data_IF_488710440168
#
_entry.id   IF_488710440168
#
_cell.length_a   1.000
_cell.length_b   1.000
_cell.length_c   1.000
_cell.angle_alpha   90.00
_cell.angle_beta   90.00
_cell.angle_gamma   90.00
#
_symmetry.space_group_name_H-M   'P 1'
#
loop_
_entity.id
_entity.type
_entity.pdbx_description
1 polymer ?
#
# COMPACT_ATOMS: atom_id res chain seq x y z
N UNK A 1 -14.91 -15.57 -0.24
CA UNK A 1 -14.60 -15.63 1.21
C UNK A 1 -13.48 -16.37 1.59
N UNK A 2 -12.44 -16.32 2.53
CA UNK A 2 -11.83 -17.37 3.22
C UNK A 2 -12.40 -17.85 4.07
N UNK A 3 -12.22 -19.41 4.17
CA UNK A 3 -12.44 -19.84 5.27
C UNK A 3 -11.67 -20.75 6.10
N UNK A 4 -10.48 -20.35 5.97
CA UNK A 4 -9.22 -21.43 6.37
C UNK A 4 -7.90 -21.24 6.68
N UNK A 5 -6.85 -20.94 7.20
CA UNK A 5 -5.30 -20.68 7.20
C UNK A 5 -4.99 -22.04 7.81
N UNK A 6 -3.48 -22.47 7.30
CA UNK A 6 -2.78 -23.17 8.00
C UNK A 6 -1.06 -22.76 7.62
N UNK A 7 -0.54 -22.40 8.93
CA UNK A 7 0.50 -21.72 9.18
C UNK A 7 2.15 -22.85 9.34
N UNK A 8 3.21 -22.87 8.76
CA UNK A 8 4.37 -23.39 9.38
C UNK A 8 5.33 -22.73 8.86
N UNK A 9 6.35 -22.67 10.25
CA UNK A 9 7.24 -21.45 10.47
C UNK A 9 6.98 -19.98 9.91
N UNK A 10 5.84 -19.70 10.32
CA UNK A 10 5.47 -17.93 9.85
C UNK A 10 5.42 -17.03 11.00
N UNK A 11 6.80 -16.41 10.95
CA UNK A 11 6.92 -15.33 12.41
C UNK A 11 7.08 -15.96 13.43
N UNK A 12 5.96 -15.71 14.22
CA UNK A 12 5.91 -16.57 15.25
C UNK A 12 5.27 -18.07 15.68
N UNK A 13 4.42 -18.24 14.30
CA UNK A 13 3.73 -19.50 14.27
C UNK A 13 4.51 -20.49 13.93
N UNK A 14 5.14 -21.77 14.72
CA UNK A 14 5.44 -22.97 14.27
C UNK A 14 4.85 -24.13 13.32
N UNK A 15 3.57 -24.27 13.72
CA UNK A 15 2.49 -24.99 13.11
C UNK A 15 1.29 -24.09 13.87
N UNK A 16 0.71 -24.02 13.05
CA UNK A 16 -1.23 -23.09 13.17
C UNK A 16 -2.03 -23.32 12.24
N UNK A 17 -3.19 -23.78 13.02
CA UNK A 17 -4.10 -23.50 12.11
C UNK A 17 -5.70 -22.88 12.36
N UNK A 18 -6.07 -22.09 11.59
CA UNK A 18 -7.55 -21.59 12.20
C UNK A 18 -8.64 -21.35 10.93
N UNK A 19 -9.75 -20.99 11.33
CA UNK A 19 -10.83 -21.09 10.38
C UNK A 19 -11.22 -19.60 10.67
N UNK A 20 -12.11 -19.06 9.57
CA UNK A 20 -12.82 -17.41 9.25
C UNK A 20 -14.02 -18.05 9.38
N UNK A 21 -14.76 -17.02 9.85
CA UNK A 21 -16.00 -16.96 9.39
C UNK A 21 -16.35 -15.76 8.35
N UNK A 22 -17.65 -16.39 7.77
CA UNK A 22 -17.77 -15.79 5.98
C UNK A 22 -18.58 -14.00 6.36
N UNK A 23 -18.30 -13.88 7.82
CA UNK A 23 -18.84 -12.31 8.02
C UNK A 23 -17.50 -12.13 9.29
N UNK A 24 -17.43 -12.04 10.53
CA UNK A 24 -16.66 -11.23 10.80
C UNK A 24 -15.36 -12.52 11.91
N UNK A 25 -14.12 -12.20 11.83
CA UNK A 25 -13.41 -12.87 12.58
C UNK A 25 -12.75 -12.13 13.38
N UNK A 26 -12.82 -12.34 15.28
CA UNK A 26 -11.56 -11.30 16.22
C UNK A 26 -10.84 -11.97 16.48
N UNK A 27 -9.62 -11.53 16.01
CA UNK A 27 -8.45 -12.45 16.71
C UNK A 27 -8.02 -11.30 18.10
N UNK A 28 -8.18 -12.17 19.01
CA UNK A 28 -7.80 -11.70 20.14
C UNK A 28 -6.76 -12.48 20.95
N UNK A 29 -5.74 -11.34 21.76
CA UNK A 29 -4.86 -11.81 23.05
C UNK A 29 -4.29 -10.74 23.45
N UNK A 30 -2.75 -10.80 24.66
CA UNK A 30 -2.74 -9.84 24.56
C UNK A 30 -1.40 -9.34 23.80
N UNK A 31 -0.57 -8.33 23.89
CA UNK A 31 0.53 -7.27 23.27
C UNK A 31 1.79 -8.90 22.83
N UNK A 32 1.97 -8.96 21.46
CA UNK A 32 2.84 -9.50 21.22
C UNK A 32 3.02 -11.52 20.94
N UNK A 33 1.75 -11.52 20.77
CA UNK A 33 0.91 -12.83 21.12
C UNK A 33 0.69 -13.69 19.72
N UNK A 34 1.33 -12.73 18.23
CA UNK A 34 1.63 -13.26 17.22
C UNK A 34 -0.29 -12.73 16.42
N UNK A 35 -0.81 -11.67 17.20
CA UNK A 35 -2.16 -11.29 16.39
C UNK A 35 -1.93 -10.71 15.01
N UNK A 36 -1.10 -10.10 14.63
CA UNK A 36 -0.46 -8.98 13.72
C UNK A 36 0.08 -9.98 13.02
N UNK A 37 0.48 -11.12 13.38
CA UNK A 37 1.52 -12.40 12.52
C UNK A 37 0.48 -13.05 11.41
N UNK A 38 -0.59 -13.38 11.96
CA UNK A 38 -1.83 -14.04 11.78
C UNK A 38 -2.46 -13.61 10.76
N UNK A 39 -2.66 -12.17 11.14
CA UNK A 39 -3.32 -11.14 10.14
C UNK A 39 -1.97 -10.85 8.77
N UNK A 40 -1.13 -10.69 9.07
CA UNK A 40 -0.24 -10.80 7.70
C UNK A 40 0.14 -11.58 7.12
N UNK A 41 -0.34 -12.87 7.79
CA UNK A 41 -0.25 -14.32 6.75
C UNK A 41 -1.12 -14.34 5.69
N UNK A 42 -2.45 -13.89 6.51
CA UNK A 42 -3.86 -13.28 5.33
C UNK A 42 -3.29 -12.48 4.38
N UNK A 43 -2.90 -11.67 4.59
CA UNK A 43 -2.14 -10.44 3.24
C UNK A 43 -1.06 -10.99 2.63
N UNK A 44 -0.50 -11.97 2.82
CA UNK A 44 0.62 -12.11 2.51
C UNK A 44 -0.12 -13.55 1.11
N UNK A 45 -0.83 -14.13 1.72
CA UNK A 45 -1.24 -15.25 0.96
C UNK A 45 -2.21 -14.86 -0.16
N UNK A 46 -2.92 -13.35 0.02
CA UNK A 46 -3.41 -12.75 -0.60
C UNK A 46 -3.14 -12.04 -1.98
N UNK A 47 -2.03 -10.68 -1.25
CA UNK A 47 -1.49 -9.70 -1.75
C UNK A 47 0.30 -10.58 -2.37
N UNK A 48 0.65 -11.48 -1.76
CA UNK A 48 1.80 -11.70 -2.43
C UNK A 48 3.21 -10.63 -1.80
N UNK A 49 3.15 -9.90 -1.08
CA UNK A 49 3.55 -9.39 -0.08
C UNK A 49 3.40 -8.85 1.22
N UNK A 50 4.44 -8.42 2.35
CA UNK A 50 3.90 -8.06 3.31
C UNK A 50 3.95 -6.72 3.87
N UNK A 51 2.84 -6.40 4.89
CA UNK A 51 2.27 -5.00 4.64
C UNK A 51 3.90 -4.09 5.83
N UNK A 52 4.70 -5.01 7.09
CA UNK A 52 5.32 -5.03 7.82
C UNK A 52 6.81 -4.91 7.46
N UNK A 53 7.13 -5.12 5.77
CA UNK A 53 8.33 -5.82 5.32
C UNK A 53 8.53 -6.65 4.53
N UNK A 54 9.82 -7.01 4.57
CA UNK A 54 10.06 -7.74 3.10
C UNK A 54 9.49 -8.99 3.35
N UNK A 55 9.61 -10.03 2.73
CA UNK A 55 8.85 -11.51 2.70
C UNK A 55 9.96 -12.45 3.62
N UNK A 56 11.35 -12.21 3.50
CA UNK A 56 12.11 -12.76 3.87
C UNK A 56 11.81 -12.54 5.38
N UNK A 57 11.54 -11.33 5.87
CA UNK A 57 11.49 -11.28 7.38
C UNK A 57 10.05 -11.98 7.85
N UNK A 58 9.37 -12.66 6.92
CA UNK A 58 8.02 -13.58 7.41
C UNK A 58 8.11 -15.05 8.01
N UNK A 59 9.72 -15.34 7.48
CA UNK A 59 10.08 -16.55 7.98
C UNK A 59 10.49 -16.52 9.25
N UNK A 60 10.34 -17.52 9.91
CA UNK A 60 10.87 -17.75 11.66
C UNK A 60 12.31 -17.69 12.07
N UNK A 61 12.84 -17.52 12.53
CA UNK A 61 14.26 -17.10 12.56
C UNK A 61 15.05 -18.85 12.47
N UNK A 62 16.00 -18.45 11.56
CA UNK A 62 16.92 -20.10 11.42
C UNK A 62 15.56 -21.27 10.83
N UNK A 63 14.07 -20.84 10.34
CA UNK A 63 13.53 -22.13 9.70
C UNK A 63 14.34 -22.10 8.06
N UNK A 64 14.37 -23.57 8.21
CA UNK A 64 14.65 -23.45 6.60
C UNK A 64 13.48 -22.87 5.37
N UNK A 65 12.36 -23.02 5.63
CA UNK A 65 10.93 -23.14 5.16
C UNK A 65 10.17 -22.76 5.80
N UNK A 66 8.67 -21.77 5.23
CA UNK A 66 7.76 -21.72 5.56
C UNK A 66 7.05 -21.44 4.48
N UNK A 67 5.58 -21.77 5.31
CA UNK A 67 4.41 -22.35 4.59
C UNK A 67 3.29 -21.33 4.93
N UNK A 68 2.49 -20.80 4.31
CA UNK A 68 1.46 -20.44 4.45
C UNK A 68 0.04 -20.89 3.31
N UNK A 69 -0.53 -21.61 4.05
CA UNK A 69 -2.03 -22.05 3.37
C UNK A 69 -3.41 -21.68 3.48
N UNK A 70 -3.83 -20.77 2.52
CA UNK A 70 -5.31 -20.48 2.32
C UNK A 70 -6.21 -21.15 1.62
N UNK A 71 -7.39 -21.45 2.19
CA UNK A 71 -8.56 -21.54 1.69
C UNK A 71 -9.49 -20.59 1.73
N UNK A 72 -10.49 -20.95 0.82
CA UNK A 72 -11.76 -20.23 0.50
C UNK A 72 -12.39 -20.27 -0.89
N UNK A 73 -13.24 -19.59 -1.11
CA UNK A 73 -14.19 -19.57 -2.38
C UNK A 73 -13.15 -19.75 -3.57
N UNK A 74 -12.12 -18.85 -3.79
CA UNK A 74 -11.12 -19.09 -4.58
C UNK A 74 -10.68 -20.08 -4.63
N UNK A 75 -11.15 -21.32 -4.30
CA UNK A 75 -10.45 -22.46 -4.06
C UNK A 75 -8.74 -22.36 -3.25
N UNK A 76 -8.02 -23.72 -3.52
CA UNK A 76 -6.82 -23.11 -2.51
C UNK A 76 -5.03 -22.24 -2.81
N UNK A 77 -4.56 -21.78 -2.03
CA UNK A 77 -3.83 -20.93 -2.21
C UNK A 77 -2.27 -21.03 -1.62
N UNK A 78 -1.06 -21.41 -1.51
CA UNK A 78 -0.20 -21.50 -0.94
C UNK A 78 0.59 -20.74 -0.90
N UNK A 79 2.03 -20.12 -0.08
CA UNK A 79 3.25 -19.21 -0.36
C UNK A 79 3.95 -20.05 0.22
N UNK A 80 4.83 -20.64 -0.24
CA UNK A 80 6.30 -21.18 0.43
C UNK A 80 7.28 -20.38 0.19
N UNK A 81 8.01 -20.36 1.16
CA UNK A 81 9.38 -19.55 1.10
C UNK A 81 10.82 -20.61 1.58
N UNK A 82 11.94 -20.74 0.96
CA UNK A 82 12.50 -21.94 1.23
C UNK A 82 14.11 -20.94 1.73
N UNK A 83 14.98 -20.93 2.22
CA UNK A 83 16.13 -20.31 2.73
C UNK A 83 17.11 -21.41 2.50
N UNK A 84 17.27 -22.25 2.20
CA UNK A 84 18.20 -23.82 1.86
C UNK A 84 18.98 -23.32 0.99
N UNK A 85 19.49 -22.65 -0.51
CA UNK A 85 20.03 -22.27 -1.00
C UNK A 85 20.81 -21.03 -0.62
N UNK A 86 20.80 -20.76 0.51
CA UNK A 86 21.55 -19.06 1.44
C UNK A 86 21.06 -17.88 0.63
N UNK A 87 19.94 -18.40 -0.49
CA UNK A 87 19.01 -16.86 -1.15
C UNK A 87 17.32 -17.49 -0.69
N UNK A 88 16.72 -16.48 -0.30
CA UNK A 88 15.25 -17.20 -0.55
C UNK A 88 14.75 -17.04 -1.60
N UNK A 89 14.37 -18.06 -1.83
CA UNK A 89 13.14 -18.53 -2.89
C UNK A 89 12.12 -18.15 -2.48
N UNK A 90 10.87 -18.12 -3.33
CA UNK A 90 9.56 -17.52 -3.26
C UNK A 90 8.58 -18.67 -4.60
N UNK A 91 7.80 -19.33 -3.92
CA UNK A 91 6.88 -20.33 -4.60
C UNK A 91 5.56 -19.74 -4.42
N UNK A 92 4.71 -19.03 -5.24
CA UNK A 92 2.93 -19.21 -4.92
C UNK A 92 2.10 -20.36 -6.15
N UNK A 93 1.65 -21.24 -5.07
CA UNK A 93 0.78 -22.34 -5.90
C UNK A 93 -0.64 -22.19 -5.50
N UNK A 94 -1.38 -21.75 -6.81
CA UNK A 94 -3.22 -20.59 -6.26
C UNK A 94 -3.58 -22.11 -7.74
N UNK A 95 -4.21 -23.00 -6.88
CA UNK A 95 -4.73 -24.29 -7.29
C UNK A 95 -4.11 -25.20 -8.22
N UNK A 96 -3.05 -25.48 -7.33
CA UNK A 96 -1.87 -26.59 -7.82
C UNK A 96 -1.21 -25.78 -9.25
N UNK A 97 -1.04 -24.42 -9.59
CA UNK A 97 -0.49 -24.29 -10.92
C UNK A 97 0.65 -22.84 -9.86
N UNK A 98 2.17 -23.67 -10.00
CA UNK A 98 3.38 -23.06 -9.38
C UNK A 98 4.00 -21.68 -10.30
N UNK A 99 4.05 -20.36 -9.91
CA UNK A 99 4.99 -19.50 -9.98
C UNK A 99 5.85 -18.78 -8.95
N UNK A 100 6.62 -17.86 -9.38
CA UNK A 100 7.55 -17.36 -8.82
C UNK A 100 7.07 -15.84 -8.62
N UNK A 101 5.98 -15.19 -9.13
CA UNK A 101 5.41 -14.31 -8.78
C UNK A 101 3.56 -14.30 -8.66
N UNK A 102 3.26 -14.33 -7.92
CA UNK A 102 1.93 -13.75 -7.48
C UNK A 102 1.43 -12.68 -8.60
N UNK A 103 0.81 -13.02 -10.32
CA UNK A 103 0.37 -12.08 -10.90
C UNK A 103 -0.84 -11.47 -10.33
N UNK A 104 -1.27 -10.11 -10.99
CA UNK A 104 -2.27 -9.28 -10.54
C UNK A 104 -3.48 -9.93 -10.75
N UNK A 105 -4.09 -10.72 -11.35
CA UNK A 105 -5.19 -11.77 -11.51
C UNK A 105 -5.36 -12.43 -10.54
N UNK A 106 -4.57 -13.54 -9.95
CA UNK A 106 -4.30 -13.91 -8.79
C UNK A 106 -3.97 -13.47 -7.69
N UNK A 107 -4.06 -11.91 -7.70
CA UNK A 107 -3.89 -11.05 -6.53
C UNK A 107 -5.77 -10.93 -5.82
N UNK A 108 -5.97 -11.00 -4.66
CA UNK A 108 -7.28 -10.56 -4.21
C UNK A 108 -7.80 -9.20 -3.19
N UNK A 109 -9.06 -8.55 -3.53
CA UNK A 109 -9.06 -7.42 -3.22
C UNK A 109 -8.87 -7.54 -1.71
N UNK A 110 -8.21 -6.57 -1.21
CA UNK A 110 -7.53 -6.50 0.44
C UNK A 110 -7.79 -4.94 0.88
N UNK A 111 -8.45 -4.45 1.81
CA UNK A 111 -7.89 -3.27 2.57
C UNK A 111 -7.79 -3.55 3.91
N UNK A 112 -6.09 -3.09 4.06
CA UNK A 112 -5.66 -3.09 5.28
C UNK A 112 -6.12 -2.00 5.77
N UNK A 113 -6.38 -1.58 7.11
CA UNK A 113 -6.50 -0.61 8.32
C UNK A 113 -5.66 -0.99 9.44
N UNK A 114 -4.00 -0.29 9.07
CA UNK A 114 -3.07 -0.01 10.24
C UNK A 114 -3.22 0.75 10.64
N UNK A 115 -2.48 0.94 11.83
CA UNK A 115 -2.02 2.23 12.76
C UNK A 115 -1.33 3.22 12.42
N UNK A 116 0.03 2.20 12.02
CA UNK A 116 1.15 3.11 11.00
C UNK A 116 0.37 4.07 9.65
N UNK A 117 -0.41 3.20 8.94
CA UNK A 117 -1.34 3.94 7.75
C UNK A 117 -1.91 5.26 8.46
N UNK A 118 -2.67 5.33 9.50
CA UNK A 118 -3.48 6.56 10.14
C UNK A 118 -2.77 7.20 10.28
N UNK A 119 -1.35 7.53 10.40
CA UNK A 119 -0.31 8.42 11.17
C UNK A 119 0.50 9.26 9.51
N UNK A 120 -0.15 8.42 8.29
CA UNK A 120 0.61 9.09 6.84
C UNK A 120 0.64 10.09 6.92
N UNK A 121 -0.36 11.24 6.81
CA UNK A 121 -0.12 12.59 6.86
C UNK A 121 1.01 13.48 7.28
N UNK A 122 1.55 13.31 8.60
CA UNK A 122 2.88 13.78 9.56
C UNK A 122 3.52 12.86 8.92
N UNK A 123 3.62 11.80 8.18
CA UNK A 123 4.83 10.99 7.82
C UNK A 123 5.51 11.76 6.67
N UNK A 124 6.44 10.88 6.20
CA UNK A 124 7.69 11.53 5.00
C UNK A 124 6.74 11.76 3.86
N UNK A 125 7.26 12.53 2.73
CA UNK A 125 6.58 12.42 1.37
C UNK A 125 6.83 11.18 0.85
N UNK A 126 7.90 10.38 1.13
CA UNK A 126 7.91 8.99 0.19
C UNK A 126 6.87 8.29 0.61
N UNK A 127 6.36 7.73 1.75
CA UNK A 127 5.17 7.01 2.64
C UNK A 127 4.50 7.31 1.91
N UNK A 128 3.89 9.07 1.62
CA UNK A 128 2.74 9.31 1.10
C UNK A 128 2.56 9.13 -0.63
N UNK A 129 3.85 9.27 -0.86
CA UNK A 129 3.80 8.95 -2.44
C UNK A 129 3.65 7.08 -2.38
N UNK A 130 4.27 6.35 -1.74
CA UNK A 130 3.90 5.12 -1.61
C UNK A 130 2.65 4.65 -1.60
N UNK A 131 2.02 5.07 -0.48
CA UNK A 131 0.42 5.07 -0.33
C UNK A 131 -0.61 5.58 -1.67
N UNK A 132 -0.48 6.64 -2.22
CA UNK A 132 -0.89 6.90 -3.10
C UNK A 132 -0.81 5.76 -4.41
N UNK A 133 0.28 5.86 -5.17
CA UNK A 133 0.88 5.11 -5.58
C UNK A 133 0.50 3.37 -5.50
N UNK A 134 0.60 2.88 -4.22
CA UNK A 134 -0.10 2.09 -3.72
C UNK A 134 -1.73 1.39 -4.16
N UNK A 135 -2.26 2.32 -3.93
CA UNK A 135 -4.05 2.61 -4.07
C UNK A 135 -4.26 2.45 -5.64
N UNK A 136 -3.59 3.63 -6.20
CA UNK A 136 -3.60 3.92 -7.94
C UNK A 136 -3.52 2.09 -8.63
N UNK A 137 -2.39 1.74 -8.13
CA UNK A 137 -1.49 0.33 -9.11
C UNK A 137 -2.33 -0.37 -8.62
N UNK A 138 -3.23 -0.83 -7.38
CA UNK A 138 -4.76 -1.42 -7.40
C UNK A 138 -5.57 -1.31 -8.05
N UNK A 139 -5.99 -0.09 -8.86
CA UNK A 139 -7.17 0.17 -9.46
C UNK A 139 -6.55 0.34 -10.39
N UNK A 140 -5.81 0.50 -11.54
CA UNK A 140 -4.88 0.70 -12.64
C UNK A 140 -3.79 -0.28 -13.13
N UNK A 141 -4.24 -1.12 -13.89
CA UNK A 141 -3.05 -2.13 -14.01
C UNK A 141 -2.14 -1.39 -15.13
N UNK A 142 -1.92 -0.24 -16.06
CA UNK A 142 -1.25 0.53 -16.57
C UNK A 142 -0.64 1.37 -15.52
N UNK A 143 -0.85 1.70 -14.96
CA UNK A 143 -0.19 2.73 -13.77
C UNK A 143 0.47 1.83 -12.94
N UNK A 144 0.40 0.30 -12.28
CA UNK A 144 1.30 -0.41 -11.87
C UNK A 144 2.58 -0.90 -12.91
N UNK A 145 2.04 -0.86 -13.66
CA UNK A 145 3.51 -1.65 -15.30
C UNK A 145 3.90 0.14 -15.79
N UNK A 146 3.30 1.11 -15.49
CA UNK A 146 4.43 2.43 -15.74
C UNK A 146 5.03 2.69 -14.56
N UNK A 147 4.61 2.44 -13.03
CA UNK A 147 5.33 2.79 -12.23
C UNK A 147 6.62 1.83 -11.75
N UNK A 148 6.41 0.59 -12.40
CA UNK A 148 7.44 -0.31 -12.47
C UNK A 148 8.54 -0.02 -13.03
N UNK A 149 8.16 0.33 -14.39
CA UNK A 149 8.88 0.87 -15.46
C UNK A 149 9.68 2.06 -15.23
N UNK A 150 9.04 3.26 -14.82
CA UNK A 150 9.37 4.64 -13.92
C UNK A 150 10.67 4.16 -13.10
N UNK A 151 10.42 3.05 -11.92
CA UNK A 151 11.60 2.80 -11.15
C UNK A 151 12.71 2.43 -11.60
N UNK A 152 12.10 1.36 -12.40
CA UNK A 152 13.67 0.70 -13.09
C UNK A 152 14.14 1.69 -13.96
N UNK A 153 13.74 2.58 -14.80
CA UNK A 153 14.47 3.44 -15.42
C UNK A 153 15.37 4.72 -14.64
N UNK A 154 14.52 5.22 -13.61
CA UNK A 154 15.45 5.95 -12.66
C UNK A 154 16.60 5.44 -11.73
N UNK A 155 16.44 4.29 -11.58
CA UNK A 155 17.72 3.38 -11.04
C UNK A 155 18.65 3.75 -12.19
N UNK A 156 18.87 2.72 -13.38
CA UNK A 156 19.08 2.83 -14.76
C UNK A 156 19.76 4.59 -14.94
N UNK A 157 18.99 5.29 -14.92
CA UNK A 157 19.80 6.72 -15.15
C UNK A 157 20.26 7.36 -13.78
N UNK A 158 20.21 6.79 -12.88
CA UNK A 158 20.82 7.30 -11.83
C UNK A 158 22.10 6.36 -11.58
N UNK A 159 22.30 5.12 -11.70
CA UNK A 159 23.37 4.69 -12.41
C UNK A 159 24.24 4.99 -13.55
N UNK A 160 23.76 5.68 -14.50
CA UNK A 160 24.75 5.99 -15.51
C UNK A 160 25.27 7.60 -14.96
N UNK A 161 24.24 8.52 -14.41
CA UNK A 161 25.00 9.61 -13.51
C UNK A 161 25.98 9.41 -12.09
N UNK A 162 26.28 8.67 -11.87
CA UNK A 162 27.42 7.67 -10.78
C UNK A 162 28.77 7.00 -11.56
N UNK A 163 28.17 6.96 -13.05
CA UNK A 163 29.12 6.36 -14.07
C UNK A 163 29.74 7.56 -14.65
N UNK A 164 29.76 8.28 -14.73
CA UNK A 164 30.07 9.71 -15.38
C UNK A 164 31.19 9.98 -16.01
N UNK A 165 31.37 9.48 -16.95
CA UNK A 165 32.39 9.81 -18.14
C UNK A 165 32.79 11.22 -18.46
N UNK A 166 33.91 12.23 -18.35
CA UNK A 166 33.96 13.33 -18.44
C UNK A 166 34.51 13.49 -20.11
N UNK A 167 33.94 14.40 -20.67
CA UNK A 167 33.90 14.16 -22.56
C UNK A 167 33.41 12.70 -23.28
N UNK A 168 32.96 11.76 -22.51
CA UNK A 168 32.29 10.96 -23.39
C UNK A 168 30.94 11.00 -24.01
N UNK A 169 31.21 11.50 -25.79
CA UNK A 169 29.94 11.20 -26.04
C UNK A 169 28.73 10.25 -26.16
N UNK A 170 28.97 9.05 -26.16
CA UNK A 170 28.31 7.55 -25.68
C UNK A 170 27.55 7.25 -24.32
N UNK A 171 28.29 8.43 -23.47
CA UNK A 171 27.45 8.76 -22.26
C UNK A 171 26.45 9.37 -22.44
N UNK A 172 26.87 10.89 -22.94
CA UNK A 172 25.42 11.77 -23.03
C UNK A 172 24.53 11.28 -23.70
N UNK A 173 24.48 10.46 -25.38
CA UNK A 173 23.54 9.90 -25.98
C UNK A 173 23.13 9.19 -25.14
N UNK A 174 23.55 8.09 -24.30
CA UNK A 174 22.87 6.48 -23.34
C UNK A 174 21.85 7.94 -22.75
N UNK A 175 22.88 8.60 -21.82
CA UNK A 175 21.63 9.68 -20.56
C UNK A 175 19.96 10.35 -21.16
N UNK A 176 20.79 10.90 -22.10
CA UNK A 176 19.64 11.57 -23.16
C UNK A 176 18.76 10.77 -23.74
N UNK A 177 19.03 8.85 -24.06
CA UNK A 177 17.81 7.89 -24.50
C UNK A 177 17.17 7.66 -22.88
N UNK A 178 17.67 7.88 -21.88
CA UNK A 178 17.33 7.62 -20.63
C UNK A 178 16.24 8.69 -20.45
N UNK A 179 16.84 9.72 -20.33
CA UNK A 179 16.23 10.94 -19.87
C UNK A 179 14.76 11.04 -20.97
N UNK A 180 14.50 10.87 -22.17
CA UNK A 180 13.51 10.17 -22.82
C UNK A 180 12.53 9.73 -22.37
N UNK A 181 12.99 8.04 -21.90
CA UNK A 181 12.62 6.96 -20.85
C UNK A 181 11.81 7.41 -19.84
N UNK A 182 12.48 8.28 -19.11
CA UNK A 182 12.15 8.96 -17.74
C UNK A 182 11.00 9.71 -18.29
N UNK A 183 11.31 11.14 -18.65
CA UNK A 183 10.54 11.78 -19.16
C UNK A 183 9.00 11.40 -19.17
N UNK A 184 8.65 10.48 -20.08
CA UNK A 184 7.71 9.67 -20.69
C UNK A 184 6.93 8.75 -19.47
N UNK A 185 7.89 7.93 -18.58
CA UNK A 185 7.03 8.10 -17.56
C UNK A 185 6.92 8.47 -16.51
N UNK A 186 7.58 9.33 -16.15
CA UNK A 186 7.16 10.53 -15.26
C UNK A 186 6.07 10.66 -15.42
N UNK A 187 5.85 11.88 -17.10
CA UNK A 187 4.55 12.01 -17.31
C UNK A 187 3.21 11.34 -16.81
N UNK A 188 2.92 10.35 -17.01
CA UNK A 188 2.23 9.49 -17.43
C UNK A 188 1.66 9.34 -15.50
N UNK A 189 2.56 9.41 -14.67
CA UNK A 189 2.91 9.02 -13.16
C UNK A 189 2.51 10.36 -12.30
N UNK A 190 2.71 11.41 -12.78
CA UNK A 190 2.62 12.99 -12.36
C UNK A 190 0.71 13.26 -12.46
N UNK A 191 0.11 13.07 -14.14
CA UNK A 191 -0.43 13.23 -14.36
C UNK A 191 -1.84 12.30 -13.76
N UNK A 192 -1.55 10.67 -13.81
CA UNK A 192 -2.56 9.96 -12.88
C UNK A 192 -2.47 10.73 -11.38
N UNK A 193 -1.29 10.86 -11.10
CA UNK A 193 -1.61 10.85 -9.57
C UNK A 193 -2.67 12.24 -9.62
N UNK A 194 -2.24 13.33 -10.25
CA UNK A 194 -2.63 14.68 -9.86
C UNK A 194 -4.30 14.18 -10.39
N UNK A 195 -5.05 13.74 -11.52
CA UNK A 195 -6.37 13.19 -11.81
C UNK A 195 -6.89 12.54 -11.01
N UNK A 196 -5.96 11.26 -10.04
CA UNK A 196 -6.46 10.23 -8.90
C UNK A 196 -7.01 11.36 -8.38
N UNK A 197 -6.12 12.28 -7.40
CA UNK A 197 -6.64 13.04 -6.38
C UNK A 197 -7.83 14.16 -6.87
N UNK A 198 -7.73 14.80 -7.78
CA UNK A 198 -8.54 15.77 -8.83
C UNK A 198 -10.19 15.01 -8.23
N UNK A 199 -10.18 13.82 -9.12
CA UNK A 199 -11.96 13.27 -9.16
C UNK A 199 -12.23 12.93 -8.18
N UNK A 200 -11.08 12.27 -6.66
CA UNK A 200 -11.49 11.74 -5.52
C UNK A 200 -11.70 12.45 -4.59
N UNK A 201 -11.24 13.89 -4.54
CA UNK A 201 -11.25 14.84 -3.34
C UNK A 201 -12.62 14.67 -3.53
N UNK A 202 -13.42 15.34 -4.28
CA UNK A 202 -14.96 15.29 -3.48
C UNK A 202 -15.73 14.11 -2.82
N UNK A 203 -15.48 12.75 -2.93
CA UNK A 203 -15.60 11.76 -2.18
C UNK A 203 -14.83 11.71 -1.03
N UNK A 204 -13.48 11.91 -0.72
CA UNK A 204 -12.71 11.94 0.36
C UNK A 204 -13.86 13.40 1.10
N UNK A 205 -13.67 14.05 0.58
CA UNK A 205 -14.53 15.20 1.52
C UNK A 205 -15.92 14.80 2.30
N UNK A 206 -16.84 14.23 1.33
CA UNK A 206 -17.76 13.84 1.65
C UNK A 206 -17.64 12.48 2.63
N UNK A 207 -16.75 12.11 2.96
CA UNK A 207 -16.14 10.76 3.60
C UNK A 207 -16.10 11.42 4.79
N UNK A 208 -15.05 12.31 4.61
CA UNK A 208 -14.00 13.05 6.02
C UNK A 208 -15.27 13.78 6.76
N UNK A 209 -16.66 14.74 6.27
CA UNK A 209 -17.54 14.86 7.09
C UNK A 209 -18.37 14.13 7.65
N UNK A 210 -18.79 13.18 6.96
CA UNK A 210 -19.31 12.18 7.36
C UNK A 210 -18.64 11.24 9.02
N UNK A 211 -17.32 11.34 8.66
CA UNK A 211 -16.53 10.79 9.99
C UNK A 211 -16.42 11.89 10.84
N UNK A 212 -16.52 13.09 10.39
CA UNK A 212 -16.12 14.20 11.75
C UNK A 212 -17.51 14.64 12.25
N UNK A 213 -18.54 14.64 11.71
CA UNK A 213 -20.21 14.87 12.03
C UNK A 213 -20.09 16.61 11.78
N UNK A 214 -19.29 16.79 10.64
CA UNK A 214 -19.27 18.59 10.78
C UNK A 214 -18.95 18.94 8.99
N UNK A 215 -19.66 19.75 8.42
CA UNK A 215 -18.97 20.57 7.50
C UNK A 215 -17.65 20.71 7.43
N UNK A 216 -16.43 20.80 6.95
CA UNK A 216 -15.59 20.91 6.69
C UNK A 216 -14.41 21.69 5.15
N UNK A 217 -13.93 22.48 5.09
CA UNK A 217 -13.32 22.87 3.89
C UNK A 217 -11.87 22.04 3.58
N UNK A 218 -12.19 20.71 3.37
CA UNK A 218 -10.76 20.18 2.76
C UNK A 218 -10.63 19.78 1.03
N UNK A 219 -9.33 20.66 0.36
CA UNK A 219 -9.07 20.30 -0.92
C UNK A 219 -7.44 19.30 -0.93
N UNK A 220 -7.33 19.09 -1.87
CA UNK A 220 -5.90 18.01 -2.08
C UNK A 220 -5.42 18.26 -3.24
N UNK A 221 -4.12 18.96 -2.95
CA UNK A 221 -3.32 19.70 -4.37
C UNK A 221 -2.28 18.50 -4.28
N UNK A 222 -1.88 18.50 -5.74
CA UNK A 222 -0.95 17.56 -5.95
C UNK A 222 0.57 18.33 -6.39
N UNK A 223 1.55 18.76 -5.76
CA UNK A 223 2.78 19.73 -5.75
C UNK A 223 3.71 18.95 -6.85
N UNK A 224 3.15 19.40 -7.80
CA UNK A 224 4.33 18.73 -9.34
C UNK A 224 5.53 19.77 -9.37
N UNK A 225 6.72 19.42 -9.17
CA UNK A 225 8.02 20.45 -9.41
C UNK A 225 7.67 21.48 -11.05
N UNK A 226 6.72 21.37 -12.00
CA UNK A 226 6.49 21.44 -13.48
C UNK A 226 5.30 21.84 -13.58
N UNK A 227 4.68 22.22 -14.72
CA UNK A 227 3.29 22.45 -15.05
C UNK A 227 2.77 21.07 -15.63
N UNK A 228 2.17 20.64 -15.11
CA UNK A 228 1.18 19.57 -15.47
C UNK A 228 0.85 19.31 -16.99
N UNK A 229 0.66 20.39 -17.35
CA UNK A 229 -0.61 20.67 -19.01
C UNK A 229 1.42 20.28 -20.19
N UNK A 230 2.30 20.67 -19.61
CA UNK A 230 3.49 20.37 -20.38
C UNK A 230 4.89 19.90 -19.92
N UNK A 231 4.24 18.84 -18.78
CA UNK A 231 5.02 17.85 -18.02
C UNK A 231 6.31 17.80 -18.93
N UNK A 232 5.99 16.95 -19.89
CA UNK A 232 7.10 16.24 -20.39
C UNK A 232 8.11 17.20 -20.83
N UNK A 233 8.01 18.26 -21.30
CA UNK A 233 8.95 19.50 -22.34
C UNK A 233 9.17 19.92 -20.99
N UNK A 234 8.40 20.14 -19.89
CA UNK A 234 9.21 21.56 -18.76
C UNK A 234 10.20 20.73 -17.67
N UNK A 235 9.66 18.95 -17.65
CA UNK A 235 10.33 18.08 -17.09
C UNK A 235 11.80 18.09 -17.42
N UNK A 236 11.82 17.55 -19.20
CA UNK A 236 13.10 17.55 -20.03
C UNK A 236 14.13 18.72 -20.12
N UNK A 237 13.92 19.73 -19.81
CA UNK A 237 13.99 21.27 -20.09
C UNK A 237 15.01 21.08 -18.37
N UNK A 238 13.78 21.20 -17.44
CA UNK A 238 14.34 20.88 -16.20
C UNK A 238 15.67 20.15 -15.56
N UNK A 239 15.76 18.64 -16.52
CA UNK A 239 16.87 17.96 -16.30
C UNK A 239 18.10 18.10 -17.05
N UNK A 240 18.01 19.24 -18.01
CA UNK A 240 18.77 20.11 -18.76
C UNK A 240 19.43 21.00 -17.80
N UNK A 241 18.91 21.33 -17.36
CA UNK A 241 19.37 22.62 -16.20
C UNK A 241 20.20 21.99 -14.79
N UNK A 242 19.54 20.75 -14.60
CA UNK A 242 20.48 20.67 -13.69
C UNK A 242 21.15 19.51 -13.76
N UNK A 243 21.71 18.86 -15.03
CA UNK A 243 22.68 18.07 -15.35
C UNK A 243 23.88 18.04 -15.05
N UNK A 244 24.67 19.37 -14.33
CA UNK A 244 26.00 19.56 -13.67
C UNK A 244 25.47 18.96 -12.33
N UNK A 245 24.62 19.41 -11.94
CA UNK A 245 23.59 19.14 -10.32
C UNK A 245 23.54 17.14 -10.15
N UNK A 246 23.49 17.04 -10.96
CA UNK A 246 22.80 15.47 -11.13
C UNK A 246 23.84 14.55 -11.02
N UNK A 247 24.53 15.33 -12.10
CA UNK A 247 26.27 14.44 -12.08
C UNK A 247 27.19 14.43 -11.05
N UNK A 248 27.14 15.39 -10.24
CA UNK A 248 28.01 15.51 -8.54
C UNK A 248 27.42 14.28 -7.92
N UNK A 249 25.75 14.73 -7.87
CA UNK A 249 25.34 14.18 -6.89
C UNK A 249 24.84 12.36 -7.50
N UNK A 250 24.97 12.26 -8.00
CA UNK A 250 24.74 11.02 -8.78
C UNK A 250 23.64 10.54 -8.88
N UNK A 251 22.53 11.68 -8.41
CA UNK A 251 20.74 11.52 -8.09
C UNK A 251 19.69 12.62 -9.11
N UNK A 252 18.92 11.76 -9.59
CA UNK A 252 18.10 12.79 -10.58
C UNK A 252 17.20 13.38 -9.17
N UNK A 253 16.90 14.94 -9.77
CA UNK A 253 16.76 15.62 -9.31
C UNK A 253 15.06 16.43 -9.16
N UNK A 254 14.53 16.10 -10.18
CA UNK A 254 13.68 16.56 -10.71
C UNK A 254 12.71 15.38 -11.53
N UNK A 255 11.31 15.20 -11.05
CA UNK A 255 10.22 14.04 -11.40
C UNK A 255 9.17 13.52 -10.30
N UNK A 256 8.37 12.70 -10.05
CA UNK A 256 7.64 12.69 -9.62
C UNK A 256 7.85 11.41 -8.31
N UNK A 257 8.88 11.12 -8.36
CA UNK A 257 9.78 10.54 -7.27
C UNK A 257 10.23 11.92 -6.10
N UNK A 258 10.19 12.96 -6.39
CA UNK A 258 10.49 14.36 -5.85
C UNK A 258 9.15 14.68 -5.60
N UNK A 259 8.06 14.64 -6.09
CA UNK A 259 7.01 15.32 -5.88
C UNK A 259 6.18 14.88 -4.63
N UNK A 260 5.06 15.28 -4.43
CA UNK A 260 3.94 15.18 -3.00
C UNK A 260 2.82 15.72 -3.32
N UNK A 261 1.54 15.42 -2.27
CA UNK A 261 0.49 15.85 -1.90
C UNK A 261 -0.05 16.85 -0.97
N UNK A 262 -0.42 18.01 -0.86
CA UNK A 262 -1.00 18.27 0.32
C UNK A 262 -2.56 18.30 0.18
N UNK A 263 -2.73 17.93 1.91
CA UNK A 263 -4.34 18.11 2.50
C UNK A 263 -4.09 19.70 2.74
N UNK A 264 -5.24 19.87 2.52
CA UNK A 264 -5.68 21.67 3.16
C UNK A 264 -7.03 21.45 4.01
N UNK A 265 -6.48 21.79 5.09
CA UNK A 265 -8.02 22.12 6.05
C UNK A 265 -8.40 23.90 6.74
N UNK A 266 -9.44 24.02 6.07
CA UNK A 266 -9.35 25.85 5.86
C UNK A 266 -8.65 26.57 4.78
N UNK A 267 -8.03 26.03 4.20
CA UNK A 267 -7.22 26.60 3.37
C UNK A 267 -5.87 26.49 4.03
N UNK A 268 -5.30 25.70 4.97
CA UNK A 268 -3.95 25.61 5.86
C UNK A 268 -3.52 24.09 5.44
N UNK A 269 -2.35 23.76 5.49
CA UNK A 269 -2.22 22.48 5.29
C UNK A 269 -2.15 21.59 6.26
N UNK A 270 -2.85 20.56 6.66
CA UNK A 270 -3.50 19.77 7.46
C UNK A 270 -2.16 19.16 8.46
N UNK A 271 -1.04 19.31 7.92
CA UNK A 271 0.16 18.91 8.68
C UNK A 271 0.76 19.68 9.63
N UNK A 272 0.07 21.12 9.63
CA UNK A 272 0.54 22.29 10.17
C UNK A 272 -0.57 22.33 11.38
N UNK A 273 -2.01 22.30 11.10
CA UNK A 273 -3.06 22.56 12.09
C UNK A 273 -4.26 22.04 12.24
N UNK A 274 -4.00 20.62 11.48
CA UNK A 274 -4.98 19.30 11.87
C UNK A 274 -4.47 18.92 13.53
N UNK A 275 -5.59 18.38 14.00
CA UNK A 275 -5.36 17.97 15.58
C UNK A 275 -5.28 16.17 14.91
N UNK A 276 -4.41 15.62 16.09
CA UNK A 276 -4.44 14.13 15.48
C UNK A 276 -5.60 13.77 15.43
N UNK A 277 -6.51 14.06 15.75
CA UNK A 277 -7.68 12.96 15.16
C UNK A 277 -8.64 13.12 14.04
N UNK A 278 -8.10 14.55 13.63
CA UNK A 278 -8.47 15.17 12.00
C UNK A 278 -7.56 14.41 11.01
N UNK A 279 -6.46 14.22 11.74
CA UNK A 279 -5.37 13.55 10.69
C UNK A 279 -5.68 12.17 10.68
N UNK A 280 -6.18 11.49 11.47
CA UNK A 280 -6.85 10.28 11.75
C UNK A 280 -8.15 10.05 10.61
N UNK A 281 -8.84 10.81 11.09
CA UNK A 281 -10.42 11.25 9.93
C UNK A 281 -9.50 11.35 9.18
N UNK A 282 -9.00 12.00 7.95
CA UNK A 282 -8.28 12.39 6.75
C UNK A 282 -8.04 10.58 6.28
N UNK A 283 -7.25 9.75 7.32
CA UNK A 283 -6.43 9.15 6.87
C UNK A 283 -7.64 7.67 6.36
N UNK A 284 -8.73 7.69 7.30
CA UNK A 284 -9.86 6.80 7.63
C UNK A 284 -10.76 6.86 6.30
N UNK A 285 -10.99 8.03 5.32
CA UNK A 285 -11.35 8.73 4.73
C UNK A 285 -10.72 8.32 3.48
N UNK A 286 -9.44 8.43 2.90
CA UNK A 286 -9.22 7.43 2.00
C UNK A 286 -8.82 6.08 2.33
N UNK A 287 -8.80 5.62 3.42
CA UNK A 287 -9.48 3.81 3.51
C UNK A 287 -10.90 3.42 2.97
N UNK A 288 -11.81 4.59 3.51
CA UNK A 288 -13.05 4.21 2.86
C UNK A 288 -13.43 4.35 1.29
N UNK A 289 -12.63 5.38 0.94
CA UNK A 289 -12.82 5.46 -0.48
C UNK A 289 -11.74 4.21 -1.11
N UNK A 290 -10.55 3.69 -0.68
CA UNK A 290 -10.11 2.76 -1.14
C UNK A 290 -10.88 1.81 -1.17
N UNK A 291 -11.71 1.30 -0.12
CA UNK A 291 -12.88 0.15 -0.27
C UNK A 291 -13.67 0.70 -1.31
N UNK A 292 -14.50 1.78 -1.25
CA UNK A 292 -15.46 1.72 -2.49
C UNK A 292 -15.08 1.65 -3.44
N UNK A 293 -13.63 2.29 -4.09
CA UNK A 293 -13.10 2.18 -5.25
C UNK A 293 -12.62 0.86 -5.80
N UNK A 294 -12.05 -0.19 -4.49
CA UNK A 294 -12.18 -1.41 -5.08
C UNK A 294 -13.13 -2.48 -5.45
N UNK A 295 -14.22 -1.94 -4.71
CA UNK A 295 -15.79 -2.63 -4.36
C UNK A 295 -16.12 -2.89 -6.05
N UNK A 296 -15.89 -1.71 -6.69
CA UNK A 296 -16.43 -0.92 -7.98
C UNK A 296 -15.95 -1.37 -9.26
N UNK A 297 -14.09 -1.53 -8.99
CA UNK A 297 -13.70 -2.19 -10.38
C UNK A 297 -13.49 -3.64 -9.91
N UNK A 298 -13.56 -3.95 -8.79
CA UNK A 298 -13.38 -5.60 -8.76
C UNK A 298 -14.70 -6.55 -8.91
N UNK A 299 -15.61 -5.97 -9.09
CA UNK A 299 -16.81 -6.28 -8.74
C UNK A 299 -17.82 -7.24 -7.78
N UNK A 300 -16.45 -7.22 -6.71
CA UNK A 300 -16.39 -8.29 -5.69
C UNK A 300 -16.22 -7.35 -4.34
N UNK A 301 -16.50 -8.03 -3.06
CA UNK A 301 -16.30 -7.23 -1.96
C UNK A 301 -15.07 -7.45 -1.08
N UNK A 302 -14.51 -6.76 -1.22
CA UNK A 302 -12.81 -7.09 -0.35
C UNK A 302 -12.50 -7.11 0.48
N UNK A 303 -11.82 -8.55 0.92
CA UNK A 303 -11.24 -8.42 2.70
C UNK A 303 -11.12 -7.31 3.07
N UNK A 304 -11.20 -7.38 4.52
CA UNK A 304 -11.05 -5.80 5.47
C UNK A 304 -10.04 -6.62 6.54
N UNK A 305 -9.06 -6.29 6.86
CA UNK A 305 -7.76 -6.44 7.72
C UNK A 305 -7.86 -5.25 8.34
N UNK A 306 -8.15 -5.54 9.99
CA UNK A 306 -7.91 -4.21 10.87
C UNK A 306 -7.49 -4.42 11.90
N UNK A 307 -5.72 -4.10 11.81
CA UNK A 307 -4.83 -4.39 12.97
C UNK A 307 -4.71 -3.51 13.98
N UNK A 308 -5.03 -3.78 14.96
CA UNK A 308 -5.32 -2.94 16.31
C UNK A 308 -5.72 -1.61 15.98
N UNK A 309 -6.71 -1.33 15.13
CA UNK A 309 -7.12 -0.17 14.77
C UNK A 309 -8.06 0.33 15.49
N UNK A 310 -9.36 -0.42 16.17
CA UNK A 310 -10.35 0.35 17.49
C UNK A 310 -9.89 0.95 17.92
N UNK A 311 -8.66 0.77 18.70
CA UNK A 311 -7.57 1.38 20.04
C UNK A 311 -7.54 3.10 19.92
N UNK A 312 -6.92 3.66 18.49
CA UNK A 312 -6.66 4.14 17.87
C UNK A 312 -7.98 5.38 16.99
N UNK A 313 -9.31 5.06 17.74
CA UNK A 313 -10.73 5.50 17.35
C UNK A 313 -11.44 5.96 18.63
N UNK A 314 -12.19 6.80 18.31
CA UNK A 314 -13.30 7.33 19.40
C UNK A 314 -14.92 6.27 19.23
N UNK A 315 -15.66 6.85 19.79
CA UNK A 315 -17.12 5.76 19.44
C UNK A 315 -17.62 6.21 18.41
N UNK A 316 -17.83 7.66 18.18
CA UNK A 316 -18.45 7.96 16.87
C UNK A 316 -17.44 7.38 15.47
N UNK A 317 -16.42 7.37 15.70
CA UNK A 317 -15.64 7.09 13.99
C UNK A 317 -15.59 5.14 14.46
N UNK A 318 -15.65 4.56 15.37
CA UNK A 318 -15.27 3.41 15.47
C UNK A 318 -17.36 2.70 14.93
N UNK A 319 -18.42 3.50 15.64
CA UNK A 319 -19.39 3.25 15.44
C UNK A 319 -19.75 3.41 13.54
N UNK A 320 -19.18 4.20 13.39
CA UNK A 320 -19.06 4.47 11.51
C UNK A 320 -18.41 3.20 10.34
N UNK A 321 -16.72 2.97 11.33
CA UNK A 321 -15.79 1.95 10.70
C UNK A 321 -17.16 0.98 10.79
N UNK A 322 -17.36 0.49 11.78
CA UNK A 322 -18.21 -0.75 12.05
C UNK A 322 -19.64 -1.32 11.35
N UNK A 323 -20.60 -0.16 10.76
CA UNK A 323 -21.41 0.25 9.63
C UNK A 323 -20.95 0.07 8.54
N UNK A 324 -19.86 0.53 8.02
CA UNK A 324 -19.19 0.49 6.93
C UNK A 324 -18.73 -1.15 6.62
N UNK A 325 -18.39 -1.53 7.22
CA UNK A 325 -17.52 -2.92 7.79
C UNK A 325 -18.20 -4.17 7.51
N UNK A 326 -19.91 -3.88 7.47
CA UNK A 326 -20.86 -4.74 8.16
C UNK A 326 -20.87 -5.81 6.93
N UNK A 327 -21.12 -5.29 5.88
CA UNK A 327 -21.14 -5.80 4.61
C UNK A 327 -20.15 -7.07 3.64
N UNK A 328 -18.76 -6.84 4.63
CA UNK A 328 -17.53 -7.18 4.42
C UNK A 328 -17.15 -8.34 4.99
N UNK A 329 -16.45 -8.99 4.41
CA UNK A 329 -15.60 -10.50 5.49
C UNK A 329 -14.44 -9.45 5.85
N UNK A 330 -14.19 -9.79 7.82
CA UNK A 330 -13.64 -8.51 8.33
C UNK A 330 -12.46 -9.34 8.79
N UNK A 331 -11.70 -9.15 9.35
CA UNK A 331 -10.57 -9.52 10.30
C UNK A 331 -9.79 -8.71 10.87
N UNK A 332 -10.61 -8.84 12.35
CA UNK A 332 -9.89 -7.48 13.92
C UNK A 332 -9.22 -8.56 14.75
N UNK A 333 -7.60 -7.67 14.74
CA UNK A 333 -6.76 -7.87 15.73
C UNK A 333 -7.20 -7.03 17.11
N UNK A 334 -7.03 -7.00 17.79
CA UNK A 334 -7.73 -6.55 19.49
C UNK A 334 -6.86 -7.20 20.65
N UNK A 335 -6.72 -6.18 21.87
CA UNK A 335 -6.27 -7.03 23.03
C UNK A 335 -7.60 -7.42 23.60
N UNK A 336 -8.93 -7.05 23.68
CA UNK A 336 -10.04 -7.30 24.30
C UNK A 336 -11.12 -7.51 23.22
N UNK A 337 -11.82 -8.64 23.62
CA UNK A 337 -13.08 -8.67 23.35
C UNK A 337 -14.27 -7.79 22.82
N UNK A 338 -14.05 -6.72 23.77
CA UNK A 338 -14.84 -5.41 24.28
C UNK A 338 -15.63 -5.06 22.58
N UNK A 339 -15.28 -5.41 21.27
CA UNK A 339 -15.70 -5.51 19.92
C UNK A 339 -16.76 -6.21 19.40
N UNK A 340 -17.08 -7.44 19.97
CA UNK A 340 -17.74 -8.17 19.25
C UNK A 340 -19.25 -7.80 18.79
N UNK A 341 -19.38 -8.44 17.82
CA UNK A 341 -20.85 -8.18 17.17
C UNK A 341 -21.09 -9.86 17.23
N UNK A 342 -22.65 -10.09 17.26
CA UNK A 342 -23.42 -11.45 17.07
C UNK A 342 -22.87 -11.62 15.62
N UNK A 343 -22.52 -13.44 15.66
CA UNK A 343 -22.05 -13.77 14.37
C UNK A 343 -20.81 -14.14 14.08
N UNK A 344 -19.19 -12.92 14.63
CA UNK A 344 -18.43 -13.36 14.69
C UNK A 344 -17.47 -14.73 15.39
N UNK A 345 -16.80 -14.93 14.42
CA UNK A 345 -15.47 -16.15 15.26
C UNK A 345 -14.49 -15.23 15.89
N UNK A 346 -14.40 -15.90 17.11
CA UNK A 346 -13.04 -15.47 17.99
C UNK A 346 -11.95 -16.36 17.85
N UNK A 347 -10.84 -16.15 17.38
CA UNK A 347 -9.04 -16.47 17.46
C UNK A 347 -8.64 -16.62 18.61
N UNK A 348 -8.54 -16.72 19.97
CA UNK A 348 -7.05 -17.05 20.37
C UNK A 348 -5.79 -16.98 20.50
N UNK A 349 -4.83 -16.01 20.61
CA UNK A 349 -3.79 -16.25 20.47
C UNK A 349 -2.85 -16.30 21.67
N UNK A 350 -1.97 -17.13 21.72
CA UNK A 350 -1.43 -17.92 23.23
C UNK A 350 -0.19 -16.85 23.55
#
# INVERSE_FOLDING_TARGET
MISKIKLYNFRSYHLHEATFSNSGTVIVGPNGTGKTNLLEAVYVALRGSSFRGSLSDCMTLNAPQTIVHLEGDFGERRIKLDSISGKINKEFIINDNKSKVLTRKNRLPVVLFEPSELRLISSSPSRRRDFLDGLIARLDPKYDTDLRAFNRTLLQRNELLKSHQEDSSIWRDNLFAWDIKFVQYATNIAQKRAKFLQINEPRIKNLYESLAGKDTQLSIEYGAIVPLENYDQALLNRLGKSREYEIVTGFTSAGPHREDFTIFLHNQPAIKVASRGEMRTIMLAFKLLELELQTEVSQSRPLILLDDVFSELDATREKLLQETIQNHQFIVTTTDARHQKDGCSIISTQ
#
